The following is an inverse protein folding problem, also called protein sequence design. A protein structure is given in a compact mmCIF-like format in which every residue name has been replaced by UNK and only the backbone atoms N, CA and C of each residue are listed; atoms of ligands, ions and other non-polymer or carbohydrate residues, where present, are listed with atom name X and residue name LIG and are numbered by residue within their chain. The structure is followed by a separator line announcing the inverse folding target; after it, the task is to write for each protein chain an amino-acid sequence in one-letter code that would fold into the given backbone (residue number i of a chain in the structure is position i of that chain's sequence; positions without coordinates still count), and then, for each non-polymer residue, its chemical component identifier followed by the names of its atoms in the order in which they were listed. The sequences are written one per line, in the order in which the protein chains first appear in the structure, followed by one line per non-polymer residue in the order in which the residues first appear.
data_IF_671112526937
#
_entry.id   IF_671112526937
#
_cell.length_a   1.000
_cell.length_b   1.000
_cell.length_c   1.000
_cell.angle_alpha   90.00
_cell.angle_beta   90.00
_cell.angle_gamma   90.00
#
_symmetry.space_group_name_H-M   'P 1'
#
loop_
_entity.id
_entity.type
_entity.pdbx_description
1 polymer ?
#
# COMPACT_ATOMS: atom_id res chain seq x y z
N UNK A 1 30.30 -19.74 -1.16
CA UNK A 1 30.34 -18.34 -0.73
C UNK A 1 29.60 -17.08 -1.69
N UNK A 2 30.16 -17.41 -3.17
CA UNK A 2 29.63 -16.35 -4.39
C UNK A 2 27.73 -16.89 -4.27
N UNK A 3 27.25 -18.08 -4.15
CA UNK A 3 25.94 -18.22 -4.46
C UNK A 3 25.19 -18.15 -2.91
N UNK A 4 25.76 -17.45 -1.48
CA UNK A 4 25.01 -17.31 -0.79
C UNK A 4 25.16 -15.54 -0.44
N UNK A 5 25.94 -14.98 -1.40
CA UNK A 5 26.00 -13.77 -1.89
C UNK A 5 25.14 -13.51 -2.23
N UNK A 6 24.34 -13.93 -3.89
CA UNK A 6 23.60 -13.88 -4.62
C UNK A 6 22.17 -13.59 -3.55
N UNK A 7 22.03 -14.98 -3.03
CA UNK A 7 21.09 -14.70 -2.51
C UNK A 7 20.69 -13.49 -1.16
N UNK A 8 21.50 -13.11 -0.75
CA UNK A 8 21.30 -11.95 0.11
C UNK A 8 21.06 -10.56 -0.78
N UNK A 9 21.43 -10.23 -1.85
CA UNK A 9 21.69 -9.84 -3.08
C UNK A 9 19.81 -9.54 -3.28
N UNK A 10 19.56 -10.69 -3.82
CA UNK A 10 18.56 -10.70 -4.51
C UNK A 10 17.34 -11.11 -3.28
N UNK A 11 17.60 -11.65 -2.21
CA UNK A 11 16.52 -10.67 -1.06
C UNK A 11 16.42 -9.50 -0.82
N UNK A 12 17.04 -8.66 -0.96
CA UNK A 12 17.15 -7.12 -0.56
C UNK A 12 16.95 -6.31 -1.49
N UNK A 13 16.57 -7.07 -2.71
CA UNK A 13 15.99 -6.18 -3.84
C UNK A 13 14.06 -6.75 -3.78
N UNK A 14 14.09 -7.89 -3.11
CA UNK A 14 12.23 -8.30 -3.24
C UNK A 14 11.79 -7.47 -2.24
N UNK A 15 12.97 -7.77 -0.73
CA UNK A 15 11.94 -6.39 0.39
C UNK A 15 11.99 -5.21 -0.32
N UNK A 16 12.80 -4.84 -0.59
CA UNK A 16 12.96 -3.34 -1.68
C UNK A 16 11.64 -3.24 -1.91
N UNK A 17 11.38 -3.95 -3.45
CA UNK A 17 10.37 -3.91 -3.78
C UNK A 17 9.10 -3.62 -2.73
N UNK A 18 8.70 -4.87 -2.01
CA UNK A 18 7.31 -4.86 -0.78
C UNK A 18 7.59 -3.20 -0.63
N UNK A 19 8.72 -2.97 0.10
CA UNK A 19 8.36 -1.91 1.28
C UNK A 19 8.34 -0.44 0.32
N UNK A 20 9.10 -0.88 -1.27
CA UNK A 20 8.33 0.68 -2.08
C UNK A 20 6.62 0.39 -2.55
N UNK A 21 6.33 -0.65 -2.58
CA UNK A 21 4.61 -0.93 -3.00
C UNK A 21 3.96 -0.44 -2.33
N UNK A 22 4.36 -1.05 -0.76
CA UNK A 22 3.05 -1.50 0.43
C UNK A 22 3.29 -0.20 1.61
N UNK A 23 4.63 0.29 1.51
CA UNK A 23 4.60 1.51 2.67
C UNK A 23 3.79 3.23 2.42
N UNK A 24 3.25 3.18 1.22
CA UNK A 24 2.16 4.43 1.20
C UNK A 24 1.12 4.03 1.33
N UNK A 25 0.82 2.75 0.87
CA UNK A 25 -0.19 2.33 1.07
C UNK A 25 -1.16 2.34 2.74
N UNK A 26 -0.02 1.76 3.84
CA UNK A 26 -0.34 1.33 5.35
C UNK A 26 0.20 2.70 5.68
N UNK A 27 0.49 4.01 5.12
CA UNK A 27 0.69 5.22 5.77
C UNK A 27 -0.75 5.95 5.43
N UNK A 28 -1.12 5.71 4.25
CA UNK A 28 -2.37 6.66 3.93
C UNK A 28 -3.56 5.71 4.38
N UNK A 29 -3.80 4.79 4.92
CA UNK A 29 -4.88 3.98 5.41
C UNK A 29 -4.96 4.05 6.85
N UNK A 30 -4.20 4.72 7.57
CA UNK A 30 -4.03 5.13 9.07
C UNK A 30 -3.46 7.10 9.24
N UNK A 31 -3.73 7.90 8.06
CA UNK A 31 -3.96 8.89 8.42
C UNK A 31 -5.11 9.66 7.89
N UNK A 32 -5.91 10.19 9.32
CA UNK A 32 -7.10 10.53 9.32
C UNK A 32 -7.62 12.09 7.91
N UNK A 33 -6.35 12.71 7.74
CA UNK A 33 -6.31 13.63 6.81
C UNK A 33 -6.28 13.18 5.57
N UNK A 34 -5.62 12.07 4.72
CA UNK A 34 -5.95 11.72 3.84
C UNK A 34 -7.47 11.45 3.68
N UNK A 35 -8.34 10.68 4.60
CA UNK A 35 -9.71 10.56 4.65
C UNK A 35 -10.67 11.82 4.64
N UNK A 36 -10.10 12.38 5.21
CA UNK A 36 -10.61 14.19 5.36
C UNK A 36 -10.89 14.62 4.20
N UNK A 37 -9.93 14.63 3.55
CA UNK A 37 -9.53 15.33 2.09
C UNK A 37 -9.87 14.73 0.73
N UNK A 38 -10.04 13.21 0.24
CA UNK A 38 -10.98 12.29 0.02
C UNK A 38 -12.51 12.30 0.43
N UNK A 39 -12.95 12.59 0.96
CA UNK A 39 -14.20 12.59 1.66
C UNK A 39 -14.64 14.03 1.27
N UNK A 40 -14.29 15.22 1.43
CA UNK A 40 -14.23 16.48 0.60
C UNK A 40 -14.22 16.75 -1.09
N UNK A 41 -12.94 15.90 -1.49
CA UNK A 41 -13.22 15.93 -3.24
C UNK A 41 -14.19 14.86 -3.90
N UNK A 42 -15.17 13.92 -2.66
CA UNK A 42 -15.89 12.93 -3.52
C UNK A 42 -17.18 13.24 -2.53
N UNK A 43 -17.23 14.46 -2.39
CA UNK A 43 -18.65 15.16 -1.96
C UNK A 43 -19.56 14.47 -0.74
N UNK A 44 -18.50 13.80 0.20
CA UNK A 44 -19.37 12.84 1.10
C UNK A 44 -19.91 13.99 2.38
N UNK A 45 -19.90 15.22 2.35
CA UNK A 45 -20.04 15.84 3.12
C UNK A 45 -21.43 16.53 2.73
N UNK A 46 -21.76 16.57 1.26
CA UNK A 46 -23.05 17.01 1.08
C UNK A 46 -24.37 16.30 1.11
N UNK A 47 -24.16 15.00 2.20
CA UNK A 47 -25.28 14.22 2.62
C UNK A 47 -25.10 13.82 3.73
N UNK A 48 -24.21 14.23 3.99
CA UNK A 48 -23.93 13.67 5.69
C UNK A 48 -22.74 14.93 6.63
N UNK A 49 -23.24 14.92 7.80
CA UNK A 49 -22.66 16.03 9.15
C UNK A 49 -21.14 16.00 8.94
N UNK A 50 -20.19 16.47 9.00
CA UNK A 50 -18.98 16.54 9.22
C UNK A 50 -18.78 15.97 10.56
N UNK A 51 -19.54 16.75 11.02
CA UNK A 51 -18.74 16.03 12.56
C UNK A 51 -19.05 14.35 12.93
N UNK A 52 -19.98 13.96 12.30
CA UNK A 52 -20.95 12.42 12.05
C UNK A 52 -19.83 11.85 11.32
N UNK A 53 -19.39 11.92 10.52
CA UNK A 53 -18.85 11.39 9.00
C UNK A 53 -17.41 11.36 9.48
N UNK A 54 -16.90 12.25 11.03
CA UNK A 54 -15.43 12.10 11.56
C UNK A 54 -15.54 10.90 12.82
N UNK A 55 -16.76 10.71 13.41
CA UNK A 55 -16.95 9.52 14.49
C UNK A 55 -16.94 8.57 14.01
N UNK A 56 -17.76 8.36 12.85
CA UNK A 56 -17.67 7.27 11.51
C UNK A 56 -16.25 6.41 11.57
N UNK A 57 -15.44 7.44 10.85
CA UNK A 57 -14.37 7.11 10.27
C UNK A 57 -13.47 6.82 11.59
N UNK A 58 -13.30 7.85 12.81
CA UNK A 58 -12.53 7.31 13.89
C UNK A 58 -12.72 5.87 13.88
N UNK A 59 -13.85 5.39 14.42
CA UNK A 59 -14.53 4.48 15.11
C UNK A 59 -14.15 3.14 13.89
N UNK A 60 -14.11 3.34 12.54
CA UNK A 60 -13.84 2.57 11.75
C UNK A 60 -11.58 2.75 11.57
N UNK A 61 -11.16 3.44 11.54
CA UNK A 61 -9.60 3.71 12.32
C UNK A 61 -9.44 2.71 13.17
N UNK A 62 -9.91 2.95 14.24
CA UNK A 62 -9.75 2.39 15.32
C UNK A 62 -10.79 0.77 15.57
N UNK A 63 -11.05 0.43 14.65
CA UNK A 63 -11.78 -0.99 14.45
C UNK A 63 -10.38 -2.12 13.65
N UNK A 64 -9.87 -1.21 12.92
CA UNK A 64 -8.75 -1.73 11.61
C UNK A 64 -7.52 -1.48 12.06
N UNK A 65 -6.82 -0.35 13.66
CA UNK A 65 -6.00 -0.55 14.11
C UNK A 65 -6.17 -1.20 15.14
N UNK A 66 -6.63 -0.67 16.14
CA UNK A 66 -6.77 -1.28 17.46
C UNK A 66 -7.72 -2.78 18.36
N UNK A 67 -8.30 -3.25 16.48
CA UNK A 67 -9.87 -4.16 17.33
C UNK A 67 -10.78 -4.18 17.88
N UNK A 68 -11.33 -2.55 18.28
CA UNK A 68 -12.01 -1.96 18.91
C UNK A 68 -13.52 -2.46 18.26
N UNK A 69 -14.82 -2.59 18.75
CA UNK A 69 -16.02 -2.69 17.98
C UNK A 69 -16.32 -1.71 16.72
N UNK A 70 -16.85 -2.08 16.08
CA UNK A 70 -17.72 -0.92 14.83
C UNK A 70 -19.02 -1.53 15.27
N UNK A 71 -19.49 0.29 15.10
CA UNK A 71 -20.70 0.63 15.44
C UNK A 71 -21.43 0.88 14.26
N UNK A 72 -21.17 1.98 13.72
CA UNK A 72 -22.14 2.46 12.73
C UNK A 72 -22.15 1.91 11.99
N UNK A 73 -22.12 0.77 11.19
CA UNK A 73 -22.29 0.00 9.95
C UNK A 73 -23.48 -1.59 10.44
N UNK A 74 -24.09 -1.36 9.33
CA UNK A 74 -25.33 -2.53 9.50
C UNK A 74 -24.14 -3.58 9.40
N UNK A 75 -24.90 -5.15 9.67
CA UNK A 75 -24.63 -6.67 9.98
C UNK A 75 -23.69 -7.17 8.84
N UNK A 76 -24.27 -7.07 7.48
CA UNK A 76 -23.01 -6.87 6.21
C UNK A 76 -22.10 -6.17 6.29
N UNK A 77 -22.30 -4.88 6.27
CA UNK A 77 -21.26 -3.75 6.36
C UNK A 77 -20.05 -4.26 7.29
N UNK A 78 -20.69 -4.83 8.46
CA UNK A 78 -19.62 -5.29 9.54
C UNK A 78 -19.01 -6.48 8.90
N UNK A 79 -19.28 -7.18 8.46
CA UNK A 79 -19.13 -8.64 8.15
C UNK A 79 -17.93 -8.56 7.13
N UNK A 80 -18.18 -7.70 6.09
CA UNK A 80 -17.60 -7.25 5.01
C UNK A 80 -16.34 -6.60 5.38
N UNK A 81 -16.51 -5.21 6.37
CA UNK A 81 -15.14 -4.70 6.84
C UNK A 81 -14.38 -5.30 7.76
N UNK A 82 -14.82 -6.04 8.25
CA UNK A 82 -13.97 -7.58 9.09
C UNK A 82 -12.70 -8.57 8.26
N UNK A 83 -13.27 -8.57 7.34
CA UNK A 83 -12.77 -9.33 5.84
C UNK A 83 -11.48 -8.24 5.54
N UNK A 84 -11.52 -7.02 5.29
CA UNK A 84 -11.04 -6.05 5.14
C UNK A 84 -9.49 -6.10 6.10
N UNK A 85 -10.16 -5.81 7.05
CA UNK A 85 -9.41 -5.89 8.25
C UNK A 85 -8.18 -6.69 8.62
N UNK A 86 -9.06 -8.34 7.93
CA UNK A 86 -8.21 -9.28 8.41
C UNK A 86 -6.82 -9.35 6.85
N UNK A 87 -7.52 -8.91 5.91
CA UNK A 87 -6.47 -8.34 4.64
C UNK A 87 -5.39 -7.71 4.88
N UNK A 88 -6.03 -6.52 5.94
CA UNK A 88 -4.72 -5.62 6.20
C UNK A 88 -3.72 -5.99 7.00
N UNK A 89 -4.44 -6.93 8.15
CA UNK A 89 -3.56 -7.48 9.33
C UNK A 89 -1.96 -8.24 8.54
N UNK A 90 -2.98 -8.98 7.37
CA UNK A 90 -2.10 -9.67 6.65
C UNK A 90 -1.19 -9.20 5.86
N UNK A 91 -1.33 -7.68 4.69
CA UNK A 91 -0.73 -6.96 4.51
C UNK A 91 0.71 -6.48 4.98
N UNK A 92 0.08 -6.06 6.11
CA UNK A 92 0.94 -5.31 7.08
C UNK A 92 2.21 -5.83 8.01
N UNK A 93 1.31 -7.39 8.24
CA UNK A 93 2.39 -8.56 8.68
C UNK A 93 3.44 -8.87 8.10
N UNK A 94 2.97 -8.85 6.49
CA UNK A 94 3.94 -9.21 4.88
C UNK A 94 4.83 -8.01 5.44
N UNK A 95 4.56 -6.59 5.15
CA UNK A 95 5.10 -5.18 5.07
C UNK A 95 6.55 -5.43 6.22
N UNK A 96 6.14 -5.65 7.84
CA UNK A 96 6.67 -5.57 9.13
C UNK A 96 7.87 -6.81 8.78
N UNK A 97 7.61 -8.17 8.68
CA UNK A 97 8.41 -9.34 8.25
C UNK A 97 9.27 -8.79 7.49
N UNK A 98 9.00 -8.32 6.57
CA UNK A 98 9.80 -8.11 5.01
C UNK A 98 11.00 -6.60 5.65
N UNK A 99 10.66 -5.96 6.44
CA UNK A 99 11.76 -4.95 6.84
C UNK A 99 12.66 -5.85 7.87
N UNK A 100 12.11 -6.91 8.66
CA UNK A 100 12.85 -7.51 9.69
C UNK A 100 14.20 -8.28 8.48
N UNK A 101 13.51 -8.75 7.59
CA UNK A 101 14.30 -9.66 6.38
C UNK A 101 14.80 -8.92 5.66
N UNK A 102 14.57 -7.92 5.53
CA UNK A 102 15.28 -6.63 4.39
C UNK A 102 16.87 -6.69 5.48
N UNK A 103 16.77 -6.31 6.99
CA UNK A 103 17.73 -6.01 7.82
C UNK A 103 18.73 -7.63 7.55
N UNK A 104 17.96 -8.70 7.84
CA UNK A 104 19.02 -9.46 7.72
C UNK A 104 20.05 -10.00 6.51
N UNK A 105 18.92 -9.38 5.22
CA UNK A 105 19.26 -9.51 4.10
C UNK A 105 21.05 -8.71 4.11
N UNK A 106 20.19 -7.48 4.74
CA UNK A 106 21.26 -6.14 4.22
C UNK A 106 22.99 -6.47 5.14
N UNK A 107 22.85 -7.22 6.21
CA UNK A 107 23.91 -7.50 7.31
C UNK A 107 24.09 -8.72 6.63
N UNK A 108 24.01 -9.95 5.75
CA UNK A 108 24.42 -11.00 4.94
C UNK A 108 25.15 -9.99 3.84
N UNK A 109 24.26 -9.49 3.55
CA UNK A 109 25.47 -9.17 2.10
C UNK A 109 26.23 -7.70 2.23
N UNK A 110 26.30 -7.07 3.74
CA UNK A 110 27.38 -6.17 4.21
C UNK A 110 28.67 -7.33 4.25
N UNK A 111 28.41 -8.68 5.50
CA UNK A 111 29.19 -9.53 5.75
C UNK A 111 30.10 -10.10 4.65
N UNK A 112 29.35 -10.71 3.13
CA UNK A 112 29.79 -10.94 2.43
C UNK A 112 30.61 -10.28 1.28
N UNK A 113 29.95 -8.77 1.13
CA UNK A 113 31.10 -7.91 -0.12
C UNK A 113 32.41 -7.09 -0.05
N UNK A 114 32.73 -7.65 -0.89
CA UNK A 114 33.79 -6.37 -0.98
C UNK A 114 33.81 -4.80 -1.04
N UNK A 115 32.53 -4.62 -1.21
CA UNK A 115 32.06 -3.08 -1.69
C UNK A 115 30.99 -3.31 -1.12
N UNK A 116 30.26 -3.35 0.25
CA UNK A 116 28.71 -3.10 0.26
C UNK A 116 27.91 -1.98 -0.48
N UNK A 117 28.35 -0.70 -0.21
CA UNK A 117 28.56 0.38 -1.21
C UNK A 117 27.59 0.29 -2.39
N UNK A 118 28.78 -0.48 -2.92
CA UNK A 118 28.51 -0.30 -4.41
C UNK A 118 26.87 -1.23 -4.54
N UNK A 119 27.21 -2.74 -3.76
CA UNK A 119 26.14 -3.62 -4.22
C UNK A 119 24.79 -3.37 -3.28
N UNK A 120 24.71 -1.94 -2.36
CA UNK A 120 23.31 -1.72 -1.70
C UNK A 120 22.51 -1.25 -2.71
N UNK A 121 23.59 0.45 -3.51
CA UNK A 121 23.66 1.24 -4.09
C UNK A 121 22.40 0.64 -5.62
N UNK A 122 23.41 -1.23 -5.94
CA UNK A 122 22.72 -1.54 -7.08
C UNK A 122 21.20 -2.33 -6.59
N UNK A 123 21.15 -3.12 -5.51
CA UNK A 123 20.34 -3.57 -4.65
C UNK A 123 19.13 -2.63 -5.14
N UNK A 124 19.08 -1.15 -4.46
CA UNK A 124 18.41 -0.23 -4.22
C UNK A 124 17.70 0.16 -5.81
N UNK A 125 18.73 0.46 -6.66
CA UNK A 125 18.16 0.88 -7.94
C UNK A 125 17.79 -0.42 -9.00
N UNK A 126 17.96 -1.87 -8.54
CA UNK A 126 17.23 -2.88 -9.46
C UNK A 126 15.65 -2.73 -8.43
N UNK A 127 15.58 -2.43 -7.49
CA UNK A 127 14.48 -2.64 -6.89
C UNK A 127 13.24 -1.35 -6.97
N UNK A 128 13.83 -0.12 -7.23
CA UNK A 128 13.50 1.12 -8.01
C UNK A 128 12.69 0.90 -9.41
N UNK A 129 13.82 0.26 -10.23
CA UNK A 129 13.41 -0.05 -11.66
C UNK A 129 12.09 -1.33 -11.51
N UNK A 130 12.33 -1.95 -11.02
CA UNK A 130 11.30 -3.18 -11.10
C UNK A 130 9.62 -2.91 -10.34
N UNK A 131 9.71 -1.85 -9.38
CA UNK A 131 8.93 -1.12 -9.06
C UNK A 131 8.23 -0.24 -9.82
N UNK A 132 8.80 0.77 -10.72
CA UNK A 132 8.63 1.38 -11.64
C UNK A 132 7.31 0.96 -12.96
N UNK A 133 8.24 -0.48 -13.18
CA UNK A 133 7.68 -1.08 -14.05
C UNK A 133 5.92 -1.83 -13.66
N UNK A 134 6.35 -2.55 -12.04
CA UNK A 134 5.17 -2.96 -11.45
C UNK A 134 4.12 -1.43 -11.49
N UNK A 135 4.10 -0.52 -11.13
CA UNK A 135 3.65 0.75 -11.14
C UNK A 135 2.91 1.10 -12.34
N UNK A 136 3.77 1.08 -13.31
CA UNK A 136 3.51 1.73 -14.49
C UNK A 136 2.00 0.16 -15.13
N UNK A 137 2.15 -0.66 -14.72
CA UNK A 137 1.06 -1.63 -14.78
C UNK A 137 -0.19 -1.18 -14.62
N UNK A 138 -0.06 -0.94 -12.74
CA UNK A 138 -1.03 -0.64 -12.05
C UNK A 138 -1.59 0.73 -12.42
N UNK A 139 -1.11 1.89 -13.14
CA UNK A 139 -1.72 2.53 -13.49
C UNK A 139 -2.42 2.95 -14.71
N UNK A 140 -2.21 2.08 -15.64
CA UNK A 140 -2.98 1.03 -17.09
C UNK A 140 -4.04 0.60 -16.65
N UNK A 141 -3.63 -0.10 -15.43
CA UNK A 141 -5.19 -0.54 -14.25
C UNK A 141 -6.11 0.16 -14.28
N UNK A 142 -5.75 1.28 -13.48
CA UNK A 142 -6.97 2.27 -13.40
C UNK A 142 -7.42 3.07 -14.06
N UNK A 143 -6.89 2.98 -15.55
CA UNK A 143 -7.83 3.52 -16.55
C UNK A 143 -8.86 3.44 -16.84
N UNK A 144 -9.46 2.05 -16.31
CA UNK A 144 -11.01 0.93 -16.08
C UNK A 144 -11.09 0.78 -14.29
N UNK A 145 -10.96 1.68 -14.04
CA UNK A 145 -11.03 1.08 -12.16
C UNK A 145 -12.08 0.70 -11.76
N UNK A 146 -13.33 0.52 -12.26
CA UNK A 146 -14.24 -0.53 -12.14
C UNK A 146 -14.12 -1.83 -12.41
N UNK A 147 -13.47 -2.09 -13.57
CA UNK A 147 -12.87 -3.65 -14.06
C UNK A 147 -12.13 -3.83 -13.02
N UNK A 148 -11.02 -3.25 -12.13
CA UNK A 148 -10.07 -3.35 -11.34
C UNK A 148 -10.40 -3.44 -10.26
N UNK A 149 -11.55 -2.53 -9.70
CA UNK A 149 -11.97 -2.49 -8.61
C UNK A 149 -12.83 -4.15 -7.74
N UNK A 150 -13.99 -4.67 -9.08
CA UNK A 150 -14.54 -5.88 -9.00
C UNK A 150 -13.90 -7.04 -9.01
N UNK A 151 -12.18 -6.80 -9.94
CA UNK A 151 -11.61 -7.81 -10.27
C UNK A 151 -10.51 -8.37 -8.87
N UNK A 152 -10.24 -7.27 -8.17
CA UNK A 152 -9.81 -6.91 -6.87
C UNK A 152 -10.67 -7.54 -5.27
N UNK A 153 -11.74 -7.13 -5.57
CA UNK A 153 -12.73 -7.40 -5.03
C UNK A 153 -13.39 -9.61 -4.84
N UNK A 154 -13.31 -9.36 -6.18
CA UNK A 154 -13.43 -11.18 -6.92
C UNK A 154 -12.35 -12.34 -6.30
N UNK A 155 -11.06 -11.26 -6.05
CA UNK A 155 -9.94 -12.19 -5.61
C UNK A 155 -9.91 -12.55 -4.18
N UNK A 156 -9.90 -11.15 -3.55
CA UNK A 156 -9.73 -11.39 -2.31
C UNK A 156 -11.26 -11.17 -1.31
N UNK A 157 -12.48 -11.47 -1.99
CA UNK A 157 -13.94 -11.64 -1.25
C UNK A 157 -14.92 -12.68 -2.36
N UNK A 158 -13.85 -13.75 -2.08
CA UNK A 158 -14.59 -14.92 -3.24
C UNK A 158 -15.94 -14.88 -3.18
N UNK A 159 -16.47 -14.69 -1.64
CA UNK A 159 -17.52 -15.19 -1.00
C UNK A 159 -18.96 -14.06 -1.71
N UNK A 160 -18.48 -12.80 -2.13
CA UNK A 160 -19.30 -11.60 -2.53
C UNK A 160 -19.75 -10.92 -2.03
N UNK A 161 -19.24 -10.79 -0.53
CA UNK A 161 -19.84 -9.78 0.18
C UNK A 161 -19.42 -8.57 0.32
N UNK A 162 -19.04 -7.81 -0.85
CA UNK A 162 -18.67 -6.93 -1.25
C UNK A 162 -19.58 -5.67 -2.24
N UNK A 163 -21.14 -6.25 -2.46
CA UNK A 163 -22.01 -5.29 -2.73
C UNK A 163 -22.77 -4.78 -1.84
N UNK A 164 -22.90 -3.52 -2.43
CA UNK A 164 -23.64 -2.59 -1.23
C UNK A 164 -24.90 -1.91 -2.09
N UNK A 165 -26.19 -1.25 -1.49
CA UNK A 165 -27.08 -0.48 -1.99
C UNK A 165 -26.10 0.72 -2.23
N UNK A 166 -26.74 1.50 -2.97
CA UNK A 166 -26.21 3.01 -2.46
C UNK A 166 -26.89 4.07 -1.62
N UNK A 167 -27.84 3.18 -0.89
CA UNK A 167 -27.91 3.61 0.40
C UNK A 167 -27.76 3.44 1.48
N UNK A 168 -26.21 2.31 1.44
CA UNK A 168 -25.49 1.69 2.18
C UNK A 168 -24.52 3.08 3.37
N UNK A 169 -24.35 2.94 4.37
CA UNK A 169 -23.46 3.79 4.56
C UNK A 169 -21.85 3.46 4.37
N UNK A 170 -21.66 2.26 3.92
CA UNK A 170 -20.53 2.18 3.53
C UNK A 170 -20.24 2.44 2.18
N UNK A 171 -21.15 2.92 1.37
CA UNK A 171 -21.16 3.28 -0.23
C UNK A 171 -21.28 4.91 -0.45
N UNK A 172 -21.65 5.16 0.72
CA UNK A 172 -22.18 7.11 1.10
C UNK A 172 -20.88 7.42 1.51
N UNK A 173 -19.69 6.59 2.36
CA UNK A 173 -18.92 7.10 2.67
C UNK A 173 -17.51 6.98 1.85
N UNK A 174 -17.57 5.74 0.94
CA UNK A 174 -16.48 5.22 0.06
C UNK A 174 -17.29 4.97 -1.10
N UNK A 175 -17.45 6.13 -2.15
CA UNK A 175 -17.67 5.58 -3.43
C UNK A 175 -16.73 5.28 -4.50
N UNK A 176 -17.19 4.21 -5.64
CA UNK A 176 -16.15 4.16 -6.05
C UNK A 176 -14.88 4.95 -6.37
N UNK A 177 -15.56 6.42 -6.54
CA UNK A 177 -14.66 7.20 -6.85
C UNK A 177 -14.10 7.61 -5.69
N UNK A 178 -13.76 7.53 -4.29
CA UNK A 178 -13.05 7.54 -3.21
C UNK A 178 -11.84 6.81 -3.36
N UNK A 179 -12.10 5.27 -4.08
CA UNK A 179 -11.29 4.07 -3.68
C UNK A 179 -10.31 4.49 -5.12
N UNK A 180 -10.28 4.89 -6.32
CA UNK A 180 -10.09 5.77 -7.02
C UNK A 180 -8.93 6.24 -6.64
N UNK A 181 -9.50 7.85 -6.06
CA UNK A 181 -8.56 8.39 -5.54
C UNK A 181 -7.60 8.36 -4.73
N UNK A 182 -7.83 7.23 -3.57
CA UNK A 182 -7.02 6.81 -3.00
C UNK A 182 -6.08 5.96 -3.02
N UNK A 183 -6.36 4.94 -4.09
CA UNK A 183 -5.53 4.14 -5.42
C UNK A 183 -4.48 4.84 -5.97
N UNK A 184 -4.51 5.86 -6.50
CA UNK A 184 -4.37 7.21 -7.16
C UNK A 184 -3.39 7.51 -6.33
N UNK A 185 -3.45 7.87 -5.02
CA UNK A 185 -2.55 8.61 -3.58
C UNK A 185 -1.35 7.92 -3.75
N UNK A 186 -1.75 6.28 -3.29
CA UNK A 186 -0.73 4.88 -3.34
C UNK A 186 0.06 4.66 -3.75
N UNK A 187 -0.57 5.04 -5.43
CA UNK A 187 0.43 4.88 -6.36
C UNK A 187 1.53 5.85 -6.49
N UNK A 188 0.83 7.37 -6.38
CA UNK A 188 2.09 8.38 -6.36
C UNK A 188 2.88 8.08 -5.41
N UNK A 189 2.71 7.74 -3.97
CA UNK A 189 2.88 7.88 -2.91
C UNK A 189 4.76 6.76 -3.38
N UNK A 190 4.49 5.47 -3.72
CA UNK A 190 4.89 4.19 -4.32
C UNK A 190 6.10 4.93 -5.40
N UNK A 191 4.80 5.54 -6.75
CA UNK A 191 6.74 6.37 -7.61
C UNK A 191 7.18 7.37 -7.42
N UNK A 192 7.38 7.87 -5.60
CA UNK A 192 8.00 8.65 -5.32
C UNK A 192 9.32 8.02 -5.01
N UNK A 193 8.79 6.64 -4.27
CA UNK A 193 10.13 6.04 -3.54
C UNK A 193 10.78 5.29 -4.32
N UNK A 194 9.86 4.96 -5.52
CA UNK A 194 10.55 4.11 -6.29
C UNK A 194 11.87 4.89 -7.48
N UNK A 195 11.19 6.80 -7.67
CA UNK A 195 11.99 7.82 -7.96
C UNK A 195 13.68 7.66 -6.66
N UNK A 196 13.10 7.62 -5.88
CA UNK A 196 14.52 8.33 -4.80
C UNK A 196 15.64 7.13 -4.80
N UNK A 197 14.22 5.83 -4.91
CA UNK A 197 15.19 4.59 -4.93
C UNK A 197 16.48 4.49 -5.98
N UNK A 198 16.25 4.71 -6.74
CA UNK A 198 17.24 5.02 -8.33
C UNK A 198 18.36 6.19 -8.39
N UNK A 199 17.96 6.87 -7.71
CA UNK A 199 18.92 8.33 -7.93
C UNK A 199 20.26 8.11 -7.84
N UNK A 200 20.51 7.58 -5.92
CA UNK A 200 21.78 7.41 -5.65
C UNK A 200 22.51 7.01 -7.11
N UNK A 201 22.41 5.34 -7.19
CA UNK A 201 23.32 4.47 -8.32
C UNK A 201 23.31 5.67 -9.44
N UNK A 202 22.41 6.58 -10.13
CA UNK A 202 22.83 7.45 -11.16
C UNK A 202 23.80 8.66 -10.97
N UNK A 203 23.51 9.13 -9.93
CA UNK A 203 25.08 9.91 -8.68
C UNK A 203 26.19 9.52 -9.27
N UNK A 204 26.44 8.19 -8.56
CA UNK A 204 27.61 7.20 -8.51
C UNK A 204 28.60 7.20 -10.01
N UNK A 205 27.09 6.53 -10.92
CA UNK A 205 27.37 6.76 -12.08
C UNK A 205 28.02 7.70 -12.91
N UNK A 206 27.77 8.56 -12.15
CA UNK A 206 28.42 10.30 -12.63
C UNK A 206 29.46 10.53 -12.50
N UNK A 207 29.76 9.93 -11.48
CA UNK A 207 31.20 10.56 -10.15
C UNK A 207 32.06 9.37 -11.28
N UNK A 208 32.20 8.06 -11.46
CA UNK A 208 33.11 7.73 -11.60
C UNK A 208 33.39 7.33 -13.41
N UNK A 209 32.75 8.26 -14.10
CA UNK A 209 32.95 9.22 -15.50
C UNK A 209 34.28 10.48 -15.14
#
# INVERSE_FOLDING_TARGET
MKMTKKIFFLSSILFFIILILFLPLKLLVFCEQNYFSLFEKNNVYENMDMSEVKLILLNLLFFFNEEEELFYFSSDEKAHLEDVRILFKKLFLLLKVSIALLFVSLIGLYALSKNFQDEFFKALFLSGICSFVFLSLLFFASLNFSITFDGFHKLFFPQGNYLFSSESLLITLFPEKFFKDFFIRVLFGSLILSIISVLPQLFLNKLKK
#
